data_IF_742529612029
#
_entry.id   IF_742529612029
#
_cell.length_a   1.000
_cell.length_b   1.000
_cell.length_c   1.000
_cell.angle_alpha   90.00
_cell.angle_beta   90.00
_cell.angle_gamma   90.00
#
_symmetry.space_group_name_H-M   'P 1'
#
loop_
_entity.id
_entity.type
_entity.pdbx_description
1 polymer ?
#
# COMPACT_ATOMS: atom_id res chain seq x y z
N UNK A 1 10.26 -1.43 -22.41
CA UNK A 1 11.52 -2.21 -21.91
C UNK A 1 11.04 -2.33 -20.63
N UNK A 2 10.78 -3.49 -20.07
CA UNK A 2 10.03 -3.48 -18.43
C UNK A 2 11.46 -4.10 -17.70
N UNK A 3 11.15 -3.28 -16.77
CA UNK A 3 12.49 -3.08 -15.62
C UNK A 3 11.87 -3.26 -14.36
N UNK A 4 12.13 -3.79 -13.03
CA UNK A 4 11.64 -3.66 -11.83
C UNK A 4 11.91 -2.23 -11.33
N UNK A 5 11.22 -1.96 -11.04
CA UNK A 5 11.55 -0.48 -10.12
C UNK A 5 11.11 -0.77 -8.46
N UNK A 6 12.07 0.17 -7.41
CA UNK A 6 12.10 -0.10 -6.44
C UNK A 6 12.12 1.55 -5.73
N UNK A 7 10.46 1.42 -5.14
CA UNK A 7 10.45 2.72 -4.69
C UNK A 7 10.55 2.92 -3.12
N UNK A 8 11.49 3.48 -2.89
CA UNK A 8 11.56 4.15 -1.33
C UNK A 8 10.98 5.15 -1.24
N UNK A 9 10.04 4.75 0.09
CA UNK A 9 8.37 5.94 0.47
C UNK A 9 9.33 6.54 1.90
N UNK A 10 8.87 7.33 2.21
CA UNK A 10 9.17 8.48 3.30
C UNK A 10 8.55 7.25 4.58
N UNK A 11 7.92 6.51 4.46
CA UNK A 11 8.17 5.51 5.68
C UNK A 11 9.25 4.51 5.49
N UNK A 12 9.94 4.37 6.66
CA UNK A 12 11.35 3.98 7.18
C UNK A 12 10.69 2.11 6.87
N UNK A 13 9.70 1.85 6.98
CA UNK A 13 9.38 0.59 7.31
C UNK A 13 7.73 0.51 7.93
N UNK A 14 7.01 -0.15 7.40
CA UNK A 14 5.60 -0.63 7.38
C UNK A 14 5.22 -1.84 8.57
N UNK A 15 4.16 -1.71 9.21
CA UNK A 15 3.90 -2.66 10.18
C UNK A 15 2.96 -3.48 9.36
N UNK A 16 3.48 -4.67 9.45
CA UNK A 16 2.97 -5.80 9.05
C UNK A 16 1.08 -5.98 8.86
N UNK A 17 0.89 -5.90 10.29
CA UNK A 17 -0.54 -6.09 10.68
C UNK A 17 -1.37 -4.94 9.52
N UNK A 18 -1.29 -3.57 10.01
CA UNK A 18 -1.56 -2.52 9.62
C UNK A 18 -1.36 -2.13 8.27
N UNK A 19 -0.71 -2.64 7.21
CA UNK A 19 -0.17 -2.65 5.79
C UNK A 19 -1.23 -3.86 5.00
N UNK A 20 -1.10 -4.79 5.99
CA UNK A 20 -2.43 -5.95 5.37
C UNK A 20 -3.81 -5.55 5.60
N UNK A 21 -4.25 -4.80 6.65
CA UNK A 21 -5.67 -4.49 6.99
C UNK A 21 -5.87 -3.10 6.02
N UNK A 22 -4.95 -2.58 5.34
CA UNK A 22 -5.23 -1.37 4.53
C UNK A 22 -5.72 -2.23 3.52
N UNK A 23 -4.74 -2.97 2.90
CA UNK A 23 -4.61 -3.67 1.36
C UNK A 23 -5.96 -4.40 1.79
N UNK A 24 -6.28 -4.91 2.64
CA UNK A 24 -7.19 -6.01 2.93
C UNK A 24 -9.04 -4.97 2.28
N UNK A 25 -8.61 -3.77 3.05
CA UNK A 25 -9.97 -2.60 2.63
C UNK A 25 -9.67 -2.19 1.06
N UNK A 26 -8.80 -2.40 0.11
CA UNK A 26 -9.45 -2.30 -1.16
C UNK A 26 -9.32 -3.83 -1.54
N UNK A 27 -9.72 -4.74 -1.59
CA UNK A 27 -9.91 -6.12 -2.15
C UNK A 27 -10.94 -5.74 -3.47
N UNK A 28 -11.59 -4.98 -3.57
CA UNK A 28 -12.54 -4.77 -4.48
C UNK A 28 -11.46 -4.46 -6.13
N UNK A 29 -10.59 -4.04 -5.69
CA UNK A 29 -9.61 -3.79 -7.45
C UNK A 29 -7.99 -4.31 -7.15
N UNK A 30 -7.52 -5.28 -6.05
CA UNK A 30 -7.04 -6.03 -5.77
C UNK A 30 -6.64 -7.65 -4.92
N UNK A 31 -5.97 -8.07 -5.18
CA UNK A 31 -6.14 -9.42 -4.29
C UNK A 31 -5.09 -9.53 -3.98
N UNK A 32 -4.68 -10.01 -2.25
CA UNK A 32 -3.48 -10.59 -1.79
C UNK A 32 -3.31 -12.03 -2.03
N UNK A 33 -1.70 -11.64 -2.76
CA UNK A 33 -1.21 -13.17 -2.96
C UNK A 33 0.15 -14.28 -1.97
N UNK A 34 -0.89 -15.33 -2.10
CA UNK A 34 0.17 -16.35 -1.44
C UNK A 34 1.54 -16.40 -1.52
N UNK A 35 1.77 -16.56 -2.53
CA UNK A 35 3.10 -16.54 -3.64
C UNK A 35 3.72 -15.24 -2.46
N UNK A 36 5.28 -15.76 -2.64
CA UNK A 36 6.62 -14.63 -2.08
C UNK A 36 7.24 -13.94 -3.46
N UNK A 37 7.08 -14.80 -4.59
CA UNK A 37 7.62 -14.73 -5.60
C UNK A 37 6.46 -15.03 -6.80
N UNK A 38 6.67 -13.94 -7.58
CA UNK A 38 5.49 -13.39 -8.91
C UNK A 38 6.55 -13.50 -10.16
N UNK A 39 5.76 -13.66 -10.98
CA UNK A 39 6.30 -13.41 -12.32
C UNK A 39 5.50 -12.08 -13.06
N UNK A 40 6.07 -10.92 -13.26
CA UNK A 40 4.85 -9.82 -13.83
C UNK A 40 5.80 -9.66 -15.01
N UNK A 41 5.11 -9.81 -16.62
CA UNK A 41 5.71 -9.47 -18.01
C UNK A 41 7.31 -10.35 -17.68
N UNK A 42 8.30 -9.36 -17.63
CA UNK A 42 9.74 -9.83 -18.00
C UNK A 42 10.55 -9.71 -17.04
N UNK A 43 9.78 -9.30 -15.82
CA UNK A 43 10.48 -9.19 -14.27
C UNK A 43 10.04 -10.49 -13.00
N UNK A 44 10.99 -10.32 -12.05
CA UNK A 44 10.62 -11.25 -11.29
C UNK A 44 9.90 -10.54 -9.99
N UNK A 45 9.07 -10.53 -9.07
CA UNK A 45 9.19 -9.90 -8.21
C UNK A 45 9.05 -10.56 -6.71
N UNK A 46 10.08 -10.83 -6.07
CA UNK A 46 9.80 -11.35 -4.55
C UNK A 46 9.96 -10.31 -3.19
N UNK A 47 8.89 -10.12 -2.57
CA UNK A 47 8.78 -9.52 -1.81
C UNK A 47 7.52 -10.52 -0.49
N UNK A 48 7.88 -9.84 0.91
CA UNK A 48 6.79 -10.67 1.23
C UNK A 48 5.35 -10.29 1.50
N UNK A 49 4.88 -9.26 1.11
CA UNK A 49 3.93 -9.38 1.02
C UNK A 49 3.41 -9.23 -1.28
N UNK A 50 2.95 -9.42 -1.55
CA UNK A 50 2.56 -9.18 -2.88
C UNK A 50 0.75 -9.31 -3.03
N UNK A 51 0.52 -8.29 -3.83
CA UNK A 51 -0.46 -8.12 -4.84
C UNK A 51 -0.70 -7.67 -5.92
N UNK A 52 -1.62 -8.27 -6.12
CA UNK A 52 -2.06 -8.85 -8.09
C UNK A 52 -3.59 -7.68 -8.26
N UNK A 53 -3.36 -6.83 -9.25
CA UNK A 53 -4.54 -6.04 -9.73
C UNK A 53 -5.72 -6.75 -10.46
N UNK A 54 -6.04 -6.89 -10.18
CA UNK A 54 -7.66 -8.06 -10.67
C UNK A 54 -7.76 -7.82 -11.58
N UNK A 55 -7.93 -6.57 -12.15
CA UNK A 55 -8.33 -6.27 -14.02
C UNK A 55 -6.91 -6.31 -15.22
N UNK A 56 -5.75 -5.86 -14.37
CA UNK A 56 -4.35 -5.82 -15.36
C UNK A 56 -3.72 -7.36 -15.53
N UNK A 57 -3.62 -8.08 -13.71
CA UNK A 57 -3.63 -9.45 -13.37
C UNK A 57 -2.22 -8.53 -13.66
N UNK A 58 -1.73 -7.49 -12.83
CA UNK A 58 -0.11 -6.78 -12.59
C UNK A 58 -0.17 -6.90 -11.41
N UNK A 59 1.20 -7.19 -10.82
CA UNK A 59 1.50 -7.16 -9.49
C UNK A 59 2.28 -6.22 -8.86
N UNK A 60 2.08 -6.06 -7.78
CA UNK A 60 3.14 -4.72 -6.80
C UNK A 60 3.55 -5.44 -5.60
N UNK A 61 5.03 -5.54 -5.24
CA UNK A 61 5.57 -6.31 -3.82
C UNK A 61 5.58 -5.09 -2.65
N UNK A 62 5.43 -5.39 -1.48
CA UNK A 62 5.56 -4.86 -0.32
C UNK A 62 6.65 -5.49 0.45
N UNK A 63 7.51 -4.68 0.98
CA UNK A 63 8.70 -5.12 2.00
C UNK A 63 8.50 -3.86 3.56
N UNK A 64 7.54 -4.79 4.46
CA UNK A 64 7.47 -4.48 5.13
C UNK A 64 8.40 -3.55 6.16
N UNK A 65 9.63 -4.49 6.05
CA UNK A 65 10.68 -3.84 6.80
C UNK A 65 11.45 -3.08 6.13
N UNK A 66 11.76 -2.58 4.68
CA UNK A 66 12.48 -1.79 4.61
C UNK A 66 11.82 -0.48 4.35
N UNK A 67 10.49 -0.78 4.19
CA UNK A 67 8.81 -0.04 3.10
C UNK A 67 9.53 0.62 1.68
N UNK A 68 10.12 -0.75 1.44
CA UNK A 68 10.17 -0.60 -0.25
C UNK A 68 9.13 -1.14 -1.25
N UNK A 69 8.58 -0.67 -2.18
CA UNK A 69 7.65 -1.16 -2.87
C UNK A 69 8.29 -1.95 -4.24
N UNK A 70 8.39 -2.68 -4.78
CA UNK A 70 8.77 -3.19 -6.03
C UNK A 70 7.48 -3.72 -7.00
N UNK A 71 8.04 -3.27 -8.16
CA UNK A 71 7.24 -3.20 -9.40
C UNK A 71 7.29 -3.11 -10.57
N UNK A 72 7.12 -3.16 -11.68
CA UNK A 72 7.26 -2.83 -13.16
C UNK A 72 6.26 -1.86 -13.79
N UNK A 73 6.46 -0.76 -13.93
CA UNK A 73 5.49 0.43 -13.96
C UNK A 73 4.60 0.54 -15.72
N UNK A 74 5.93 -0.82 -16.62
CA UNK A 74 6.00 -0.69 -17.87
C UNK A 74 3.73 -1.00 -18.16
N UNK A 75 3.44 -0.22 -18.75
CA UNK A 75 2.07 -0.30 -19.47
C UNK A 75 1.17 -0.13 -18.59
N UNK A 76 1.60 0.25 -16.96
CA UNK A 76 0.36 0.85 -15.95
C UNK A 76 0.88 1.29 -15.39
N UNK A 77 1.47 2.43 -15.83
CA UNK A 77 2.49 3.65 -14.76
C UNK A 77 1.44 4.30 -14.28
N UNK A 78 0.30 4.99 -14.24
CA UNK A 78 -0.39 6.09 -14.02
C UNK A 78 -1.25 4.90 -13.34
N UNK A 79 -1.88 3.92 -13.32
CA UNK A 79 -2.30 3.18 -12.46
C UNK A 79 -2.12 2.41 -11.24
N UNK A 80 -0.50 2.20 -11.97
CA UNK A 80 0.31 1.69 -10.49
C UNK A 80 0.38 2.33 -9.40
N UNK A 81 1.03 4.01 -10.03
CA UNK A 81 1.15 4.88 -8.73
C UNK A 81 -0.33 5.18 -8.41
N UNK A 82 -0.95 5.30 -8.76
CA UNK A 82 -2.76 5.79 -8.08
C UNK A 82 -2.64 5.00 -6.96
N UNK A 83 -2.63 3.19 -7.45
CA UNK A 83 -2.71 1.96 -6.22
C UNK A 83 -1.94 2.45 -5.03
N UNK A 84 -0.65 2.57 -5.40
CA UNK A 84 0.60 2.81 -4.28
C UNK A 84 0.25 4.12 -3.45
N UNK A 85 -0.33 5.40 -4.39
CA UNK A 85 -0.17 6.75 -3.53
C UNK A 85 -1.73 5.92 -2.68
N UNK A 86 -2.41 5.48 -3.30
CA UNK A 86 -3.81 5.05 -2.67
C UNK A 86 -3.46 4.20 -1.28
N UNK A 87 -2.67 3.04 -1.79
CA UNK A 87 -2.06 2.28 -0.02
C UNK A 87 -1.23 3.32 0.64
N UNK A 88 -0.51 3.93 0.38
CA UNK A 88 0.48 4.44 1.39
C UNK A 88 -0.32 5.78 1.87
N UNK A 89 -1.24 6.47 1.24
CA UNK A 89 -2.27 7.17 1.97
C UNK A 89 -3.24 6.63 3.26
N UNK A 90 -3.54 6.04 2.70
CA UNK A 90 -4.33 5.01 4.30
C UNK A 90 -3.46 4.42 4.98
N UNK A 91 -2.13 4.02 4.79
CA UNK A 91 -2.08 3.45 5.53
C UNK A 91 -1.36 4.63 6.58
N UNK A 92 -0.84 5.94 6.21
CA UNK A 92 -0.32 6.74 6.79
C UNK A 92 -1.55 7.28 7.63
N UNK A 93 -2.73 7.69 7.20
CA UNK A 93 -4.13 7.97 8.12
C UNK A 93 -4.23 7.31 8.72
N UNK A 94 -3.99 5.95 8.80
CA UNK A 94 -4.73 4.74 9.77
C UNK A 94 -3.38 4.77 10.96
N UNK A 95 -2.18 5.01 11.05
CA UNK A 95 -1.45 4.93 11.72
C UNK A 95 -1.01 6.19 12.36
N UNK A 96 -1.83 7.46 11.84
CA UNK A 96 -1.80 8.62 12.32
C UNK A 96 -2.90 8.65 13.33
N UNK A 97 -3.99 8.39 13.20
CA UNK A 97 -5.21 8.22 13.90
C UNK A 97 -4.84 6.96 15.07
N UNK A 98 -4.24 6.03 15.17
CA UNK A 98 -4.20 5.44 16.26
C UNK A 98 -2.72 6.28 17.55
N UNK A 99 -2.10 6.65 16.12
CA UNK A 99 -0.71 7.73 17.58
C UNK A 99 -1.92 8.86 18.13
N UNK A 100 -2.79 9.19 17.82
CA UNK A 100 -3.73 10.34 18.34
C UNK A 100 -4.97 9.99 19.11
N UNK A 101 -5.23 8.66 18.76
CA UNK A 101 -5.94 8.03 20.01
C UNK A 101 -5.00 7.57 21.25
N UNK A 102 -3.96 7.18 20.70
CA UNK A 102 -2.41 6.97 21.93
C UNK A 102 -2.44 7.88 22.85
N UNK A 103 -2.54 9.15 21.89
CA UNK A 103 -2.23 10.40 22.75
C UNK A 103 -3.62 10.94 23.65
N UNK A 104 -4.61 10.44 23.38
CA UNK A 104 -5.93 10.69 24.40
C UNK A 104 -6.85 12.10 23.74
N UNK A 105 -6.43 11.77 22.26
CA UNK A 105 -7.82 12.24 20.84
C UNK A 105 -8.65 11.31 20.58
N UNK A 106 -9.60 11.89 20.64
CA UNK A 106 -11.12 11.32 19.77
C UNK A 106 -10.77 11.49 17.85
N UNK A 107 -10.74 10.58 17.33
CA UNK A 107 -10.23 10.75 16.00
C UNK A 107 -11.59 10.28 15.09
N UNK A 108 -11.86 10.84 14.41
CA UNK A 108 -13.24 10.60 13.36
C UNK A 108 -12.17 10.90 11.81
N UNK A 109 -12.30 9.25 11.56
CA UNK A 109 -11.90 9.13 9.72
C UNK A 109 -12.46 9.56 9.00
N UNK A 110 -12.72 10.50 7.78
CA UNK A 110 -13.19 10.88 6.53
C UNK A 110 -12.39 10.06 5.49
N UNK A 111 -13.72 9.76 5.08
CA UNK A 111 -13.05 8.48 3.34
C UNK A 111 -13.39 9.82 2.41
N UNK A 112 -12.57 10.15 1.40
CA UNK A 112 -12.86 10.74 0.27
C UNK A 112 -12.73 10.34 -1.05
N UNK A 113 -13.26 10.43 -2.01
CA UNK A 113 -12.43 9.73 -3.37
C UNK A 113 -11.08 10.06 -3.48
N UNK A 114 -10.55 11.05 -3.32
CA UNK A 114 -9.06 11.03 -3.13
C UNK A 114 -8.03 10.95 -1.98
N UNK A 115 -8.87 10.90 -0.78
CA UNK A 115 -7.90 10.64 0.46
C UNK A 115 -8.35 10.63 1.81
N UNK A 116 -7.86 9.65 2.42
CA UNK A 116 -8.59 9.44 4.12
C UNK A 116 -8.15 10.94 5.00
N UNK A 117 -8.62 11.67 5.49
CA UNK A 117 -8.71 12.42 5.84
C UNK A 117 -8.87 12.01 7.87
N UNK A 118 -7.64 12.43 8.50
CA UNK A 118 -7.66 11.85 10.17
C UNK A 118 -8.32 13.12 10.61
N UNK A 119 -9.08 13.58 11.47
CA UNK A 119 -9.39 14.66 12.48
C UNK A 119 -9.10 14.17 13.85
N UNK A 120 -8.69 14.46 14.77
CA UNK A 120 -8.78 15.09 16.04
C UNK A 120 -8.86 15.62 16.74
N UNK A 121 -9.81 15.06 17.85
CA UNK A 121 -10.59 16.37 19.13
C UNK A 121 -9.47 15.45 20.49
N UNK A 122 -9.13 16.28 21.35
CA UNK A 122 -8.39 15.96 22.53
C UNK A 122 -9.68 15.44 23.57
N UNK A 123 -9.38 14.27 24.16
CA UNK A 123 -10.65 13.81 24.87
C UNK A 123 -10.99 14.48 25.85
#
# INVERSE_FOLDING_TARGET
MSHLSVVKTKVSRFQRETLLDVLKSCLEEIEIVKESTVRDAYVQISAPIIIKHKKTGRYIGFNPQTGEILYDPFGWRDLSSKIINAVLQKYIAVVMVRKLQTMGYNVKVQQTEKAIIGMGVKA
#
